data_IF_643353818642
#
_entry.id   IF_643353818642
#
_cell.length_a   1.000
_cell.length_b   1.000
_cell.length_c   1.000
_cell.angle_alpha   90.00
_cell.angle_beta   90.00
_cell.angle_gamma   90.00
#
_symmetry.space_group_name_H-M   'P 1'
#
loop_
_entity.id
_entity.type
_entity.pdbx_description
1 polymer ?
#
# COMPACT_ATOMS: atom_id res chain seq x y z
N UNK A 1 -8.33 -5.52 -0.50
CA UNK A 1 -8.71 -6.67 -0.30
C UNK A 1 -6.97 -7.14 0.14
N UNK A 2 -6.92 -8.84 0.10
CA UNK A 2 -5.81 -9.23 1.22
C UNK A 2 -4.61 -8.69 0.19
N UNK A 3 -4.27 -8.70 -0.82
CA UNK A 3 -3.23 -9.06 -1.84
C UNK A 3 -3.22 -6.95 -2.20
N UNK A 4 -1.84 -6.92 -1.90
CA UNK A 4 -1.79 -5.27 -2.31
C UNK A 4 -1.60 -4.59 -4.27
N UNK A 5 -2.37 -4.06 -4.57
CA UNK A 5 -2.41 -3.68 -5.73
C UNK A 5 -1.17 -3.44 -6.01
N UNK A 6 -0.72 -2.21 -5.29
CA UNK A 6 1.51 -1.27 -5.45
C UNK A 6 1.73 -2.36 -3.77
N UNK A 7 2.33 -2.29 -3.06
CA UNK A 7 3.28 -2.54 -2.26
C UNK A 7 5.07 -2.60 -2.79
N UNK A 8 5.69 -1.38 -1.50
CA UNK A 8 6.85 -1.28 -1.58
C UNK A 8 7.68 -2.96 -0.96
N UNK A 9 7.02 -3.58 -0.06
CA UNK A 9 7.55 -4.30 0.91
C UNK A 9 7.73 -5.80 0.04
N UNK A 10 8.09 -6.64 0.45
CA UNK A 10 8.60 -8.04 0.67
C UNK A 10 8.22 -8.64 -1.32
N UNK A 11 6.52 -8.83 -0.66
CA UNK A 11 5.60 -9.77 -1.56
C UNK A 11 6.21 -8.14 -3.26
N UNK A 12 5.67 -7.05 -2.77
CA UNK A 12 5.49 -6.18 -3.51
C UNK A 12 4.20 -5.92 -4.45
N UNK A 13 4.10 -5.54 -6.05
CA UNK A 13 3.05 -5.50 -6.63
C UNK A 13 2.31 -6.39 -6.88
N UNK A 14 0.73 -7.20 -7.22
CA UNK A 14 0.74 -8.17 -7.29
C UNK A 14 -0.02 -7.97 -8.74
N UNK A 15 0.97 -8.57 -9.53
CA UNK A 15 0.48 -8.30 -11.22
C UNK A 15 -0.73 -8.57 -11.87
N UNK A 16 -1.49 -9.12 -11.44
CA UNK A 16 -2.45 -9.61 -11.50
C UNK A 16 -3.78 -8.48 -11.26
N UNK A 17 -3.80 -7.70 -10.24
CA UNK A 17 -4.13 -6.80 -9.64
C UNK A 17 -3.90 -5.40 -10.61
N UNK A 18 -2.74 -5.51 -10.81
CA UNK A 18 -2.21 -4.47 -11.21
C UNK A 18 -2.65 -4.23 -13.11
N UNK A 19 -2.83 -5.59 -13.89
CA UNK A 19 -3.10 -5.77 -14.77
C UNK A 19 -4.58 -5.25 -14.89
N UNK A 20 -5.63 -6.01 -13.82
CA UNK A 20 -7.13 -6.06 -14.40
C UNK A 20 -8.13 -5.77 -13.26
N UNK A 21 -7.12 -4.58 -11.96
CA UNK A 21 -7.96 -4.10 -10.95
C UNK A 21 -7.76 -3.13 -10.49
N UNK A 22 -6.57 -2.30 -11.05
CA UNK A 22 -6.28 -0.86 -10.76
C UNK A 22 -6.87 -0.24 -12.46
N UNK A 23 -7.00 -0.80 -13.56
CA UNK A 23 -7.74 -0.40 -14.45
C UNK A 23 -8.79 0.41 -14.33
N UNK A 24 -10.15 -0.70 -13.68
CA UNK A 24 -11.34 -0.16 -13.07
C UNK A 24 -11.74 0.48 -11.79
N UNK A 25 -10.67 0.83 -10.74
CA UNK A 25 -10.38 1.64 -9.82
C UNK A 25 -10.18 3.14 -10.48
N UNK A 26 -9.74 3.43 -11.02
CA UNK A 26 -9.05 4.27 -12.20
C UNK A 26 -10.33 4.74 -13.28
N UNK A 27 -10.72 3.90 -13.86
CA UNK A 27 -12.41 4.69 -14.30
C UNK A 27 -13.72 4.45 -13.55
N UNK A 28 -13.79 4.07 -12.38
CA UNK A 28 -14.89 4.72 -11.77
C UNK A 28 -14.26 5.58 -10.54
N UNK A 29 -13.09 6.48 -10.27
CA UNK A 29 -13.20 7.58 -9.71
C UNK A 29 -12.83 6.88 -8.25
N UNK A 30 -12.23 5.51 -7.86
CA UNK A 30 -12.62 4.78 -6.63
C UNK A 30 -11.34 5.81 -5.98
N UNK A 31 -11.85 6.30 -4.73
CA UNK A 31 -10.95 7.34 -3.49
C UNK A 31 -9.59 6.42 -2.99
N UNK A 32 -9.93 4.92 -2.76
CA UNK A 32 -8.34 4.20 -2.19
C UNK A 32 -9.02 3.09 -1.98
N UNK A 33 -7.86 2.36 -2.46
CA UNK A 33 -8.01 0.52 -1.80
C UNK A 33 -7.03 0.42 -1.05
N UNK A 34 -7.36 -0.40 0.05
CA UNK A 34 -6.49 -0.64 1.13
C UNK A 34 -6.59 -1.98 1.08
N UNK A 35 -5.43 -2.92 1.30
CA UNK A 35 -4.50 -4.33 1.53
C UNK A 35 -3.75 -4.23 2.61
N UNK A 36 -3.71 -5.53 2.89
CA UNK A 36 -2.52 -5.89 3.83
C UNK A 36 -1.36 -7.05 3.34
N UNK A 37 -1.33 -8.23 3.52
CA UNK A 37 -0.75 -9.09 3.15
C UNK A 37 0.83 -8.75 3.01
N UNK A 38 1.43 -8.13 2.89
CA UNK A 38 3.05 -7.29 3.20
C UNK A 38 2.91 -7.03 5.06
N UNK A 39 3.61 -7.51 5.45
CA UNK A 39 3.65 -7.10 6.97
C UNK A 39 4.74 -6.01 6.91
N UNK A 40 3.60 -4.42 6.50
CA UNK A 40 4.78 -3.47 6.30
C UNK A 40 3.41 -2.01 6.30
N UNK A 41 3.63 -0.97 7.06
CA UNK A 41 2.64 0.20 6.28
C UNK A 41 2.59 0.95 4.92
N UNK A 42 2.58 1.25 4.10
CA UNK A 42 2.72 2.18 2.93
C UNK A 42 1.47 2.99 2.33
N UNK A 43 1.59 4.23 1.85
CA UNK A 43 0.47 5.21 1.23
C UNK A 43 1.82 5.14 -0.04
N UNK A 44 0.87 5.31 -1.04
CA UNK A 44 1.24 4.98 -2.18
C UNK A 44 0.33 5.94 -3.13
N UNK A 45 0.41 7.03 -4.02
CA UNK A 45 -0.52 7.83 -5.16
C UNK A 45 0.22 8.11 -6.09
N UNK A 46 -0.30 7.59 -7.37
CA UNK A 46 0.12 7.57 -8.77
C UNK A 46 -0.66 8.68 -9.19
N UNK A 47 -1.53 9.81 -8.41
CA UNK A 47 -2.52 11.15 -9.08
C UNK A 47 -3.00 10.77 -10.34
N UNK A 48 -3.43 9.24 -10.67
CA UNK A 48 -3.98 8.93 -11.86
C UNK A 48 -5.30 7.98 -11.67
N UNK A 49 -6.03 7.89 -10.07
CA UNK A 49 -6.42 7.03 -9.53
C UNK A 49 -6.56 6.74 -8.15
N UNK A 50 -6.92 5.09 -7.51
CA UNK A 50 -7.10 5.38 -5.99
C UNK A 50 -5.70 5.64 -5.57
N UNK A 51 -5.81 6.13 -4.30
CA UNK A 51 -4.76 6.16 -2.43
C UNK A 51 -4.59 4.74 -2.77
N UNK A 52 -3.61 4.05 -2.95
CA UNK A 52 -3.04 2.70 -2.15
C UNK A 52 -2.56 2.42 -1.31
N UNK A 53 -3.22 2.07 0.38
CA UNK A 53 -3.28 1.54 1.28
C UNK A 53 -2.81 0.66 1.78
N UNK A 54 -1.37 0.00 2.34
CA UNK A 54 -1.16 -1.28 2.36
C UNK A 54 -0.85 -1.27 4.23
N UNK A 55 -1.74 -1.97 4.80
CA UNK A 55 -1.70 -2.38 6.83
C UNK A 55 -1.92 -3.27 7.09
N UNK A 56 -0.85 -3.83 6.97
CA UNK A 56 -0.38 -5.44 7.24
C UNK A 56 0.55 -5.66 8.37
N UNK A 57 0.90 -4.59 9.31
CA UNK A 57 1.67 -5.10 10.52
C UNK A 57 0.69 -5.38 11.72
N UNK A 58 -0.55 -6.03 11.72
CA UNK A 58 -1.42 -5.97 12.95
C UNK A 58 -0.95 -7.54 14.18
N UNK A 59 0.44 -8.39 13.15
CA UNK A 59 0.79 -8.91 14.47
C UNK A 59 2.36 -9.06 13.77
N UNK A 60 2.63 -9.33 12.75
CA UNK A 60 4.00 -9.86 12.20
C UNK A 60 4.39 -8.40 11.63
N UNK A 61 5.52 -8.00 11.95
CA UNK A 61 6.20 -6.54 11.18
C UNK A 61 8.03 -6.48 11.38
N UNK A 62 8.90 -6.74 10.45
CA UNK A 62 8.02 -5.80 9.54
C UNK A 62 8.90 -6.40 8.19
N UNK A 63 8.05 -6.82 7.10
CA UNK A 63 9.07 -7.07 5.47
C UNK A 63 10.10 -5.79 5.49
N UNK A 64 10.66 -6.34 4.51
CA UNK A 64 11.91 -5.27 4.45
C UNK A 64 10.68 -4.90 3.02
N UNK A 65 11.56 -3.36 2.62
CA UNK A 65 11.42 -2.88 1.50
C UNK A 65 11.82 -2.96 0.02
N UNK A 66 11.71 -4.46 0.19
CA UNK A 66 12.48 -4.78 -1.32
C UNK A 66 11.98 -4.04 -2.74
N UNK A 67 10.84 -3.91 -2.89
CA UNK A 67 10.06 -3.38 -4.12
C UNK A 67 9.83 -2.44 -4.65
N UNK A 68 10.86 -1.00 -3.74
CA UNK A 68 10.56 0.11 -3.62
C UNK A 68 10.77 0.56 -5.11
N UNK A 69 11.37 -0.03 -6.10
CA UNK A 69 11.64 0.01 -7.27
C UNK A 69 10.82 -0.87 -8.20
N UNK A 70 9.55 -1.68 -7.84
CA UNK A 70 8.68 -1.86 -8.22
C UNK A 70 7.53 -1.75 -8.49
N UNK A 71 7.74 -0.36 -8.10
CA UNK A 71 6.02 0.81 -7.97
C UNK A 71 6.50 1.85 -8.90
N UNK A 72 5.42 2.60 -9.41
CA UNK A 72 5.94 3.66 -10.14
C UNK A 72 6.39 4.61 -9.68
N UNK A 73 7.15 5.31 -10.50
CA UNK A 73 8.45 6.23 -9.72
C UNK A 73 7.67 7.72 -8.80
N UNK A 74 8.04 7.46 -7.72
CA UNK A 74 7.36 8.79 -7.13
C UNK A 74 5.80 8.43 -6.89
N UNK A 75 5.59 7.18 -6.84
CA UNK A 75 4.06 6.93 -6.24
C UNK A 75 3.98 6.73 -4.36
N UNK A 76 4.95 6.13 -4.19
CA UNK A 76 5.16 5.82 -2.54
C UNK A 76 5.44 7.14 -1.56
N UNK A 77 4.82 7.89 -1.63
CA UNK A 77 4.97 8.77 -0.67
C UNK A 77 5.30 8.67 1.02
N UNK A 78 4.63 7.46 1.55
CA UNK A 78 5.07 7.32 2.56
C UNK A 78 4.91 5.82 2.81
N UNK A 79 6.26 5.17 3.74
CA UNK A 79 6.23 3.52 4.64
C UNK A 79 6.62 3.01 5.43
N UNK A 80 6.53 2.19 5.84
CA UNK A 80 7.09 2.04 7.49
C UNK A 80 7.19 0.68 7.15
N UNK A 81 8.63 0.03 7.09
CA UNK A 81 9.10 -1.37 6.72
C UNK A 81 10.52 -1.53 8.10
N UNK A 82 11.12 -2.97 7.32
CA UNK A 82 12.42 -3.30 8.13
C UNK A 82 13.31 -2.42 8.35
N UNK A 83 13.44 -1.25 7.43
CA UNK A 83 14.28 -0.34 7.68
C UNK A 83 14.21 0.98 7.95
N UNK A 84 12.97 0.99 8.04
CA UNK A 84 12.25 2.90 8.52
C UNK A 84 11.38 2.30 10.04
N UNK A 85 11.77 1.51 10.45
CA UNK A 85 10.74 0.43 11.95
C UNK A 85 11.62 1.65 13.01
N UNK A 86 11.57 2.48 13.32
CA UNK A 86 12.25 3.15 14.93
C UNK A 86 11.68 3.00 15.85
N UNK A 87 11.90 1.08 16.61
CA UNK A 87 11.63 0.95 17.73
C UNK A 87 10.02 0.79 17.60
N UNK A 88 9.39 0.51 16.19
CA UNK A 88 8.00 0.09 16.52
C UNK A 88 7.91 -1.22 15.54
N UNK A 89 6.77 -1.94 16.54
CA UNK A 89 6.15 -2.95 16.71
C UNK A 89 5.37 -3.20 15.85
N UNK A 90 4.61 -2.72 15.24
CA UNK A 90 3.09 -2.91 14.51
C UNK A 90 2.48 -1.66 13.94
N UNK A 91 1.30 -1.67 14.02
CA UNK A 91 0.30 -0.31 13.51
C UNK A 91 -0.91 -1.02 12.52
N UNK A 92 -1.47 -0.11 12.26
CA UNK A 92 -2.74 0.32 11.98
C UNK A 92 -3.18 1.68 10.95
N UNK A 93 -3.90 1.33 10.21
CA UNK A 93 -4.76 2.69 9.79
C UNK A 93 -5.84 3.09 10.22
N UNK A 94 -5.90 4.16 10.96
CA UNK A 94 -7.43 4.99 11.00
C UNK A 94 -7.60 5.95 10.05
N UNK A 95 -8.89 5.94 9.12
CA UNK A 95 -9.62 6.66 8.57
C UNK A 95 -10.90 7.14 8.78
N UNK A 96 -11.19 8.42 8.23
CA UNK A 96 -12.07 9.04 9.08
C UNK A 96 -12.68 9.61 7.57
N UNK A 97 -14.46 9.29 7.15
CA UNK A 97 -15.11 10.24 6.07
C UNK A 97 -15.49 10.52 6.61
N UNK A 98 -15.71 12.00 6.25
CA UNK A 98 -16.52 13.07 6.36
C UNK A 98 -17.49 13.72 5.46
N UNK A 99 -18.56 14.37 5.77
CA UNK A 99 -19.43 15.17 4.32
C UNK A 99 -19.03 16.91 4.67
N UNK A 100 -18.23 17.59 5.48
CA UNK A 100 -18.01 18.26 5.89
C UNK A 100 -16.93 18.76 4.76
#
# INVERSE_FOLDING_TARGET
GHYPVWSVCQHGPTRALVDRLKPLLERYHITGYMSGHDHCQAYLDERRGPAYIVTGTGDNCCYEPSNLHAVPKGSCKWYQAADTMNNTFGGFASMTATTE
#
